data_IF_977198311024
#
_entry.id   IF_977198311024
#
_cell.length_a   1.000
_cell.length_b   1.000
_cell.length_c   1.000
_cell.angle_alpha   90.00
_cell.angle_beta   90.00
_cell.angle_gamma   90.00
#
_symmetry.space_group_name_H-M   'P 1'
#
loop_
_entity.id
_entity.type
_entity.pdbx_description
1 polymer ?
#
# COMPACT_ATOMS: atom_id res chain seq x y z
N UNK A 1 17.05 14.99 7.10
CA UNK A 1 17.33 13.85 7.87
C UNK A 1 16.66 14.21 9.62
N UNK A 2 15.31 13.11 9.61
CA UNK A 2 14.57 12.67 10.50
C UNK A 2 15.09 11.16 11.24
N UNK A 3 14.91 11.52 12.75
CA UNK A 3 15.33 9.91 13.85
C UNK A 3 14.34 9.47 13.74
N UNK A 4 14.43 7.93 12.62
CA UNK A 4 13.61 7.18 13.14
C UNK A 4 14.40 6.10 14.48
N UNK A 5 13.03 6.27 15.05
CA UNK A 5 13.15 5.39 16.39
C UNK A 5 12.95 3.83 16.25
N UNK A 6 14.02 3.19 17.31
CA UNK A 6 13.93 1.45 16.43
C UNK A 6 13.43 0.50 17.73
N UNK A 7 12.37 -0.07 17.39
CA UNK A 7 12.41 -1.48 18.22
C UNK A 7 12.53 -2.73 17.60
N UNK A 8 13.44 -3.44 18.11
CA UNK A 8 13.54 -4.44 17.14
C UNK A 8 13.01 -5.85 17.55
N UNK A 9 12.27 -5.96 16.55
CA UNK A 9 11.60 -7.68 16.57
C UNK A 9 12.14 -8.84 16.12
N UNK A 10 13.44 -9.38 16.13
CA UNK A 10 14.68 -9.98 15.17
C UNK A 10 14.08 -10.93 14.38
N UNK A 11 12.80 -11.64 14.26
CA UNK A 11 12.51 -12.54 13.16
C UNK A 11 11.81 -11.96 12.57
N UNK A 12 10.53 -10.88 12.50
CA UNK A 12 9.83 -10.14 11.75
C UNK A 12 10.79 -8.26 11.14
N UNK A 13 11.63 -8.06 11.72
CA UNK A 13 12.87 -7.12 11.04
C UNK A 13 13.33 -7.29 9.95
N UNK A 14 13.51 -8.60 9.44
CA UNK A 14 14.26 -9.16 8.45
C UNK A 14 13.53 -8.71 7.34
N UNK A 15 12.25 -8.95 7.32
CA UNK A 15 11.69 -8.24 5.89
C UNK A 15 10.85 -7.24 6.05
N UNK A 16 10.72 -6.54 4.98
CA UNK A 16 9.76 -5.10 4.50
C UNK A 16 9.24 -5.11 2.86
N UNK A 17 8.13 -4.53 2.99
CA UNK A 17 7.44 -4.41 1.91
C UNK A 17 7.34 -2.93 1.47
N UNK A 18 7.45 -2.33 0.48
CA UNK A 18 7.06 -1.16 -0.09
C UNK A 18 6.19 -1.38 -0.93
N UNK A 19 4.95 -0.45 -0.83
CA UNK A 19 3.65 -0.84 -0.81
C UNK A 19 3.23 0.68 -1.99
N UNK A 20 3.22 0.02 -3.67
CA UNK A 20 3.57 1.22 -4.51
C UNK A 20 2.19 1.03 -4.80
N UNK A 21 1.39 2.51 -4.72
CA UNK A 21 -0.08 2.00 -5.34
C UNK A 21 0.22 2.71 -7.03
N UNK A 22 -0.69 2.23 -8.31
CA UNK A 22 -0.56 3.35 -9.31
C UNK A 22 -1.23 4.20 -9.43
N UNK A 23 -0.67 5.42 -10.15
CA UNK A 23 -0.51 6.56 -10.19
C UNK A 23 0.06 7.37 -9.66
N UNK A 24 -0.32 8.98 -9.37
CA UNK A 24 0.80 9.56 -8.93
C UNK A 24 1.49 9.25 -7.73
N UNK A 25 2.75 9.00 -7.40
CA UNK A 25 3.36 8.87 -6.59
C UNK A 25 4.95 8.96 -6.67
N UNK A 26 5.29 9.10 -4.97
CA UNK A 26 6.71 9.75 -5.20
C UNK A 26 7.92 8.82 -5.60
N UNK A 27 7.96 7.78 -5.90
CA UNK A 27 9.12 7.31 -6.51
C UNK A 27 8.81 7.37 -8.19
N UNK A 28 8.90 8.16 -8.63
CA UNK A 28 9.03 8.84 -9.94
C UNK A 28 10.16 9.10 -10.56
N UNK A 29 11.23 9.10 -9.60
CA UNK A 29 12.52 9.70 -9.80
C UNK A 29 13.77 8.59 -8.92
N UNK A 30 14.67 8.25 -9.72
CA UNK A 30 15.73 7.35 -10.13
C UNK A 30 16.16 7.60 -8.47
N UNK A 31 16.76 9.01 -8.16
CA UNK A 31 16.95 9.75 -6.70
C UNK A 31 15.77 9.25 -5.42
N UNK A 32 14.45 9.50 -5.65
CA UNK A 32 13.42 8.86 -4.66
C UNK A 32 13.63 7.03 -4.50
N UNK A 33 13.73 6.84 -5.13
CA UNK A 33 14.01 4.71 -5.24
C UNK A 33 14.87 4.97 -4.75
N UNK A 34 16.41 5.72 -4.78
CA UNK A 34 17.42 4.97 -4.22
C UNK A 34 17.46 5.59 -2.73
N UNK A 35 17.01 6.99 -2.45
CA UNK A 35 16.68 7.20 -1.19
C UNK A 35 15.84 6.61 -0.49
N UNK A 36 14.70 6.13 -0.72
CA UNK A 36 13.58 4.78 -0.04
C UNK A 36 14.37 3.91 -0.12
N UNK A 37 15.48 3.17 -1.11
CA UNK A 37 15.53 1.52 -1.17
C UNK A 37 16.68 1.67 -0.27
N UNK A 38 18.03 2.59 0.01
CA UNK A 38 19.57 2.52 0.47
C UNK A 38 19.12 2.18 2.20
N UNK A 39 18.68 2.63 2.90
CA UNK A 39 18.42 2.65 4.36
C UNK A 39 17.46 1.51 4.49
N UNK A 40 16.37 1.09 3.04
CA UNK A 40 15.75 0.03 3.88
C UNK A 40 16.76 -1.28 3.76
N UNK A 41 17.32 -0.87 2.30
CA UNK A 41 18.32 -2.62 2.80
C UNK A 41 19.22 -2.79 3.57
N UNK A 42 19.40 -1.43 4.46
CA UNK A 42 21.08 -1.66 5.32
C UNK A 42 20.27 -1.99 6.73
N UNK A 43 18.53 -1.55 6.63
CA UNK A 43 18.20 -2.11 7.78
C UNK A 43 17.15 -3.74 7.74
N UNK A 44 16.78 -4.30 6.19
CA UNK A 44 16.03 -4.91 6.31
C UNK A 44 16.75 -6.45 5.70
N UNK A 45 16.51 -7.76 5.72
CA UNK A 45 17.87 -8.34 4.55
C UNK A 45 16.91 -8.49 3.41
N UNK A 46 15.50 -8.27 3.73
CA UNK A 46 14.50 -8.69 2.46
C UNK A 46 13.65 -7.61 2.02
N UNK A 47 13.69 -6.70 0.80
CA UNK A 47 12.74 -5.69 0.35
C UNK A 47 12.02 -6.48 -0.46
N UNK A 48 10.90 -6.49 -0.27
CA UNK A 48 10.01 -6.63 -1.40
C UNK A 48 9.52 -5.10 -1.92
N UNK A 49 9.41 -4.84 -3.22
CA UNK A 49 8.68 -4.11 -3.84
C UNK A 49 7.27 -4.16 -4.27
N UNK A 50 6.19 -4.17 -3.92
CA UNK A 50 5.23 -4.38 -4.20
C UNK A 50 4.45 -3.43 -5.25
N UNK A 51 4.09 -3.52 -6.45
CA UNK A 51 2.87 -3.32 -7.38
C UNK A 51 1.87 -3.22 -7.05
N UNK A 52 0.71 -2.35 -6.24
CA UNK A 52 -1.13 -2.70 -6.07
C UNK A 52 -1.31 -1.94 -7.50
N UNK A 53 -1.12 -3.01 -8.75
CA UNK A 53 -1.93 -2.15 -10.26
C UNK A 53 -3.49 -2.63 -9.96
N UNK A 54 -3.53 -3.85 -9.66
CA UNK A 54 -4.85 -4.81 -10.02
C UNK A 54 -6.28 -4.17 -8.79
N UNK A 55 -5.60 -3.40 -7.84
CA UNK A 55 -6.85 -2.81 -7.27
C UNK A 55 -7.32 -1.50 -6.97
N UNK A 56 -6.00 -0.86 -8.25
CA UNK A 56 -6.02 0.48 -8.47
C UNK A 56 -6.96 0.64 -9.32
N UNK A 57 -7.19 -0.39 -10.44
CA UNK A 57 -8.25 0.04 -11.50
C UNK A 57 -9.67 0.76 -11.10
N UNK A 58 -9.83 0.64 -9.78
CA UNK A 58 -11.07 0.78 -9.09
C UNK A 58 -10.89 2.75 -9.03
N UNK A 59 -10.12 2.57 -8.45
CA UNK A 59 -9.46 3.91 -8.33
C UNK A 59 -9.53 5.11 -9.20
N UNK A 60 -8.80 4.03 -10.36
CA UNK A 60 -8.87 5.27 -11.95
C UNK A 60 -9.75 5.55 -12.19
N UNK A 61 -11.24 4.62 -12.16
CA UNK A 61 -12.48 5.07 -12.30
C UNK A 61 -13.30 6.22 -11.75
N UNK A 62 -12.59 6.54 -10.55
CA UNK A 62 -12.85 7.65 -9.69
C UNK A 62 -13.19 8.96 -10.56
N UNK A 63 -11.97 9.49 -11.09
CA UNK A 63 -11.78 10.76 -11.59
C UNK A 63 -12.46 10.79 -13.15
N UNK A 64 -12.63 9.60 -13.70
CA UNK A 64 -12.83 9.22 -15.44
C UNK A 64 -13.93 8.78 -15.02
N UNK A 65 -15.17 8.73 -16.37
CA UNK A 65 -16.23 7.72 -16.59
C UNK A 65 -15.38 6.66 -17.27
N UNK A 66 -14.92 5.87 -16.80
CA UNK A 66 -14.41 4.99 -17.85
C UNK A 66 -14.82 3.14 -17.15
N UNK A 67 -14.80 2.56 -18.26
CA UNK A 67 -15.14 0.90 -18.42
C UNK A 67 -13.64 -0.03 -17.36
N UNK A 68 -14.27 -1.01 -16.81
CA UNK A 68 -13.28 -1.47 -16.07
C UNK A 68 -12.28 -2.26 -16.71
N UNK A 69 -12.73 -2.57 -18.43
CA UNK A 69 -11.16 -3.04 -19.01
C UNK A 69 -10.66 -2.19 -19.57
N UNK A 70 -10.39 -0.65 -19.52
CA UNK A 70 -9.97 0.55 -19.95
C UNK A 70 -9.10 0.78 -18.31
N UNK A 71 -9.50 0.57 -17.76
CA UNK A 71 -9.03 0.91 -15.87
C UNK A 71 -8.12 -0.28 -16.13
N UNK A 72 -8.07 -1.16 -16.42
CA UNK A 72 -7.43 -2.59 -16.10
C UNK A 72 -5.93 -2.55 -17.07
N UNK A 73 -6.26 -2.05 -18.02
CA UNK A 73 -5.40 -1.67 -19.04
C UNK A 73 -4.72 -0.88 -18.79
N UNK A 74 -4.71 0.09 -18.43
CA UNK A 74 -3.98 1.73 -17.75
C UNK A 74 -3.61 1.25 -16.42
N UNK A 75 -3.96 0.72 -15.82
CA UNK A 75 -2.98 0.25 -14.47
C UNK A 75 -2.07 -0.79 -14.64
N UNK A 76 -2.08 -1.74 -15.21
CA UNK A 76 -1.13 -3.00 -16.11
C UNK A 76 0.13 -1.86 -17.07
N UNK A 77 -0.44 -1.23 -17.62
CA UNK A 77 0.96 -0.11 -18.49
C UNK A 77 1.47 0.81 -17.62
N UNK A 78 0.64 1.30 -16.15
CA UNK A 78 1.33 1.84 -15.31
C UNK A 78 2.31 0.60 -14.41
N UNK A 79 2.03 0.23 -14.35
CA UNK A 79 2.52 -1.08 -13.39
C UNK A 79 3.91 -1.31 -14.05
N UNK A 80 3.70 -1.54 -15.40
CA UNK A 80 4.87 -2.01 -16.19
C UNK A 80 5.97 -0.88 -16.16
N UNK A 81 5.41 0.26 -16.60
CA UNK A 81 6.31 1.49 -16.57
C UNK A 81 7.33 1.79 -15.08
N UNK A 82 6.49 1.16 -14.01
CA UNK A 82 7.18 1.30 -12.91
C UNK A 82 8.06 0.38 -12.50
N UNK A 83 7.89 -0.90 -12.64
CA UNK A 83 8.79 -2.24 -12.97
C UNK A 83 10.07 -1.62 -13.08
N UNK A 84 9.60 -1.26 -14.67
CA UNK A 84 10.91 -1.23 -15.04
C UNK A 84 11.46 -0.16 -14.86
N UNK A 85 11.08 0.91 -14.45
CA UNK A 85 12.05 1.77 -13.62
C UNK A 85 13.10 1.52 -12.44
N UNK A 86 11.78 0.60 -11.64
CA UNK A 86 12.75 0.79 -10.16
C UNK A 86 13.29 -0.79 -10.64
N UNK A 87 12.88 -1.47 -11.55
CA UNK A 87 14.78 -2.67 -11.80
C UNK A 87 15.42 -1.71 -12.63
N UNK A 88 15.65 -0.99 -12.99
CA UNK A 88 16.75 0.36 -13.41
C UNK A 88 17.30 0.81 -13.12
N UNK A 89 17.24 1.27 -11.62
CA UNK A 89 17.95 1.78 -10.27
C UNK A 89 18.41 0.68 -9.72
N UNK A 90 17.39 -0.93 -9.29
CA UNK A 90 17.98 -1.65 -8.86
C UNK A 90 19.45 -2.64 -9.70
N UNK A 91 19.34 -2.20 -10.51
CA UNK A 91 20.56 -2.85 -11.25
C UNK A 91 21.33 -2.16 -11.28
N UNK A 92 21.46 -0.37 -11.26
CA UNK A 92 22.64 0.10 -11.56
C UNK A 92 23.12 0.01 -10.22
N UNK A 93 22.43 0.05 -8.90
CA UNK A 93 22.81 -0.15 -7.62
C UNK A 93 23.11 -1.44 -7.15
N UNK A 94 22.68 -2.59 -7.48
CA UNK A 94 23.27 -3.99 -7.18
C UNK A 94 24.74 -4.16 -7.72
N UNK A 95 25.52 -3.00 -8.61
CA UNK A 95 26.34 -2.91 -9.63
C UNK A 95 27.34 -2.18 -7.60
N UNK A 96 27.27 -1.83 -7.44
CA UNK A 96 27.62 -1.15 -6.03
C UNK A 96 27.26 -2.17 -4.84
N UNK A 97 26.30 -2.51 -4.82
CA UNK A 97 25.90 -3.18 -3.23
C UNK A 97 25.21 -4.66 -3.14
N UNK A 98 26.31 -5.69 -3.75
CA UNK A 98 25.61 -7.01 -4.16
C UNK A 98 24.63 -7.69 -3.49
N UNK A 99 24.96 -7.43 -1.67
CA UNK A 99 23.98 -8.12 -1.23
C UNK A 99 23.14 -7.34 -0.20
N UNK A 100 21.99 -6.30 -1.56
CA UNK A 100 20.83 -5.87 -1.07
C UNK A 100 20.24 -7.23 -1.66
N UNK A 101 19.43 -7.78 -1.10
CA UNK A 101 18.47 -8.64 -1.33
C UNK A 101 16.64 -8.11 -1.42
N UNK A 102 16.61 -7.09 -2.70
CA UNK A 102 15.06 -6.72 -3.51
C UNK A 102 14.75 -7.57 -4.73
N UNK A 103 13.44 -7.46 -4.18
CA UNK A 103 12.46 -8.29 -5.58
C UNK A 103 11.43 -7.11 -5.58
N UNK A 104 10.66 -7.31 -6.96
CA UNK A 104 9.63 -6.00 -7.36
C UNK A 104 8.71 -7.32 -7.76
N UNK A 105 7.95 -7.58 -7.23
CA UNK A 105 6.84 -7.94 -7.80
C UNK A 105 5.32 -7.39 -7.80
N UNK A 106 4.25 -7.85 -8.43
CA UNK A 106 3.03 -7.46 -8.71
C UNK A 106 1.93 -7.82 -7.46
N UNK A 107 0.95 -6.85 -7.14
CA UNK A 107 -0.57 -7.46 -6.87
C UNK A 107 -0.49 -8.84 -6.88
N UNK A 108 -0.99 -9.35 -8.47
CA UNK A 108 -0.81 -11.08 -8.79
C UNK A 108 -0.25 -12.20 -7.94
N UNK A 109 1.00 -11.82 -7.36
CA UNK A 109 1.95 -12.46 -7.01
C UNK A 109 1.84 -12.71 -5.23
N UNK A 110 0.86 -11.86 -4.49
CA UNK A 110 0.42 -12.28 -3.51
C UNK A 110 -0.97 -13.13 -2.88
N UNK A 111 -1.27 -12.90 -3.96
CA UNK A 111 -2.66 -13.33 -4.23
C UNK A 111 -2.87 -15.31 -4.15
N UNK A 112 -2.42 -15.66 -2.82
CA UNK A 112 -2.76 -17.17 -2.89
C UNK A 112 -4.20 -18.06 -1.99
N UNK A 113 -3.86 -18.41 -1.80
CA UNK A 113 -5.40 -19.57 -0.73
C UNK A 113 -5.51 -18.45 0.14
N UNK A 114 -4.82 -18.26 1.10
CA UNK A 114 -4.75 -17.42 2.71
C UNK A 114 -5.45 -16.03 2.34
N UNK A 115 -4.47 -15.34 1.00
CA UNK A 115 -4.86 -14.07 0.92
C UNK A 115 -6.47 -13.91 0.17
N UNK A 116 -7.06 -15.12 -0.78
CA UNK A 116 -8.62 -15.28 -0.78
C UNK A 116 -9.41 -15.56 0.16
N UNK A 117 -9.31 -16.66 1.13
CA UNK A 117 -9.68 -16.74 2.22
C UNK A 117 -9.98 -15.27 3.10
N UNK A 118 -9.12 -14.75 3.54
CA UNK A 118 -8.73 -13.34 4.17
C UNK A 118 -9.85 -12.63 3.64
N UNK A 119 -9.84 -12.43 2.41
CA UNK A 119 -10.80 -11.39 1.59
C UNK A 119 -12.20 -11.51 1.72
N UNK A 120 -12.41 -13.59 1.73
CA UNK A 120 -13.51 -13.67 1.84
C UNK A 120 -14.35 -13.40 3.13
N UNK A 121 -13.16 -13.54 4.26
CA UNK A 121 -13.76 -13.04 5.68
C UNK A 121 -14.08 -11.54 5.46
N UNK A 122 -12.74 -10.46 5.14
CA UNK A 122 -13.08 -9.23 5.14
C UNK A 122 -14.76 -9.03 4.40
N UNK A 123 -14.83 -9.38 3.56
CA UNK A 123 -16.05 -9.49 2.50
C UNK A 123 -17.51 -9.82 3.71
N UNK A 124 -17.70 -11.12 4.08
CA UNK A 124 -18.80 -11.77 5.08
C UNK A 124 -18.94 -10.27 6.32
N UNK A 125 -17.70 -9.37 6.74
CA UNK A 125 -18.19 -8.73 7.59
C UNK A 125 -18.34 -7.22 7.49
N UNK A 126 -17.83 -7.03 5.83
CA UNK A 126 -17.92 -5.41 5.22
C UNK A 126 -19.75 -4.76 5.74
N UNK A 127 -20.55 -5.34 6.21
CA UNK A 127 -21.80 -4.41 6.40
C UNK A 127 -21.83 -3.80 7.60
N UNK A 128 -20.85 -4.63 8.08
CA UNK A 128 -20.52 -3.79 10.05
C UNK A 128 -19.87 -2.86 10.15
N UNK A 129 -19.12 -2.30 9.31
CA UNK A 129 -18.05 -1.01 8.98
C UNK A 129 -18.61 -0.46 7.23
N UNK A 130 -19.79 -0.89 7.05
CA UNK A 130 -20.19 0.24 5.29
C UNK A 130 -19.64 1.49 5.60
N UNK A 131 -20.59 1.87 6.91
CA UNK A 131 -20.36 3.70 7.07
C UNK A 131 -19.25 3.79 7.56
N UNK A 132 -18.49 3.21 7.70
CA UNK A 132 -16.92 3.95 8.41
C UNK A 132 -16.01 3.78 6.35
N UNK A 133 -16.34 2.67 5.87
CA UNK A 133 -15.90 2.25 4.39
C UNK A 133 -16.37 3.75 3.45
N UNK A 134 -17.49 4.24 3.72
CA UNK A 134 -18.14 5.22 2.89
C UNK A 134 -17.76 6.20 3.04
N UNK A 135 -17.58 6.79 4.55
CA UNK A 135 -16.87 8.07 5.09
C UNK A 135 -15.22 7.88 4.53
N UNK A 136 -14.23 6.93 4.64
CA UNK A 136 -12.94 6.96 4.07
C UNK A 136 -13.19 6.81 2.69
N UNK A 137 -14.23 6.20 1.65
CA UNK A 137 -14.26 6.98 0.35
C UNK A 137 -14.44 8.01 0.02
N UNK A 138 -15.53 8.69 0.65
CA UNK A 138 -16.04 10.05 0.66
C UNK A 138 -14.71 11.08 1.00
N UNK A 139 -13.73 10.86 1.50
CA UNK A 139 -12.33 11.45 2.39
C UNK A 139 -11.63 11.37 1.35
N UNK A 140 -11.35 10.32 0.86
CA UNK A 140 -10.34 10.11 -0.09
C UNK A 140 -10.72 11.01 -1.67
N UNK A 141 -11.69 10.34 -2.16
CA UNK A 141 -12.44 11.28 -3.29
C UNK A 141 -12.53 12.73 -3.22
N UNK A 142 -12.52 13.47 -2.17
CA UNK A 142 -12.67 15.11 -1.98
C UNK A 142 -11.16 15.25 -1.99
N UNK A 143 -9.89 14.54 -1.45
CA UNK A 143 -8.70 15.06 -1.66
C UNK A 143 -7.98 14.72 -2.36
N UNK A 144 -8.56 13.71 -3.42
CA UNK A 144 -8.18 13.26 -4.68
C UNK A 144 -8.17 14.34 -6.01
N UNK A 145 -9.55 14.19 -5.87
CA UNK A 145 -10.46 15.01 -6.83
C UNK A 145 -11.23 16.05 -6.27
N UNK A 146 -10.81 17.38 -5.73
CA UNK A 146 -11.84 18.47 -4.81
C UNK A 146 -12.95 18.87 -5.81
N UNK A 147 -12.75 18.62 -6.68
CA UNK A 147 -14.31 19.27 -7.93
C UNK A 147 -14.90 18.02 -7.98
N UNK A 148 -14.45 16.95 -8.01
CA UNK A 148 -15.75 15.54 -8.55
C UNK A 148 -16.58 15.90 -7.69
N UNK A 149 -18.24 15.73 -7.95
CA UNK A 149 -19.02 15.23 -7.43
C UNK A 149 -19.02 13.85 -6.80
N UNK A 150 -19.63 13.53 -5.64
CA UNK A 150 -19.99 12.36 -4.92
C UNK A 150 -20.45 11.45 -5.24
N UNK A 151 -20.65 10.62 -5.75
CA UNK A 151 -21.95 10.08 -6.56
C UNK A 151 -21.95 8.16 -5.74
N UNK A 152 -22.91 7.67 -5.63
CA UNK A 152 -22.96 6.35 -5.36
C UNK A 152 -21.63 5.29 -5.70
N UNK A 153 -21.84 5.81 -7.29
CA UNK A 153 -20.77 4.61 -7.92
C UNK A 153 -19.46 5.12 -8.01
N UNK A 154 -18.97 6.39 -7.27
CA UNK A 154 -17.58 6.76 -7.38
C UNK A 154 -17.06 6.01 -5.73
N UNK A 155 -18.29 6.40 -4.96
CA UNK A 155 -18.01 5.89 -3.54
C UNK A 155 -17.85 4.38 -3.49
N UNK A 156 -18.58 3.69 -4.31
CA UNK A 156 -18.57 2.04 -4.37
C UNK A 156 -17.08 1.88 -5.26
N UNK A 157 -16.66 2.61 -6.12
CA UNK A 157 -15.35 1.95 -6.55
C UNK A 157 -14.16 2.24 -5.57
N UNK A 158 -14.08 3.14 -4.70
CA UNK A 158 -13.26 3.59 -3.66
C UNK A 158 -13.54 2.31 -2.72
N UNK A 159 -14.52 2.21 -2.32
CA UNK A 159 -15.05 1.24 -1.59
C UNK A 159 -14.70 -0.53 -1.78
N UNK A 160 -14.67 -0.81 -2.84
CA UNK A 160 -14.22 -2.12 -3.40
C UNK A 160 -12.35 -2.05 -3.68
N UNK A 161 -12.21 -0.82 -4.25
CA UNK A 161 -10.48 -0.78 -3.92
C UNK A 161 -10.05 -0.86 -2.42
N UNK A 162 -10.62 -0.54 -1.65
CA UNK A 162 -10.00 -0.44 -0.39
C UNK A 162 -10.34 -2.13 0.40
N UNK A 163 -11.19 -2.65 0.03
CA UNK A 163 -12.14 -4.13 0.53
C UNK A 163 -10.88 -5.02 -0.31
N UNK A 164 -10.63 -4.85 -1.55
CA UNK A 164 -9.78 -5.66 -1.97
C UNK A 164 -7.88 -5.47 -1.44
N UNK A 165 -7.79 -4.54 -0.77
CA UNK A 165 -6.40 -4.29 -0.32
C UNK A 165 -6.31 -4.50 1.10
N UNK A 166 -7.93 -4.70 2.25
CA UNK A 166 -7.62 -4.64 3.56
C UNK A 166 -7.01 -6.02 3.99
N UNK A 167 -6.72 -7.24 3.42
CA UNK A 167 -6.12 -8.16 3.85
C UNK A 167 -4.57 -7.83 4.01
N UNK A 168 -3.98 -7.05 3.05
CA UNK A 168 -2.95 -6.37 2.71
C UNK A 168 -2.94 -5.46 4.15
N UNK A 169 -3.55 -4.55 4.20
CA UNK A 169 -3.78 -3.66 5.36
C UNK A 169 -3.35 -4.04 6.50
N UNK A 170 -4.10 -5.38 6.91
CA UNK A 170 -4.20 -6.06 8.27
C UNK A 170 -2.77 -7.10 8.68
N UNK A 171 -2.37 -7.68 7.28
CA UNK A 171 -1.51 -8.72 7.84
C UNK A 171 -0.30 -8.94 6.96
N UNK A 172 -0.55 -7.81 5.90
CA UNK A 172 0.94 -7.82 5.30
C UNK A 172 1.00 -8.51 3.92
N UNK A 173 1.91 -9.10 3.40
CA UNK A 173 2.17 -9.94 2.38
C UNK A 173 3.02 -10.70 2.48
N UNK A 174 2.51 -11.91 2.30
CA UNK A 174 3.30 -12.87 1.72
C UNK A 174 3.84 -13.26 0.45
N UNK A 175 4.80 -13.70 0.30
CA UNK A 175 5.67 -13.95 -1.07
C UNK A 175 7.15 -14.83 -0.44
N UNK A 176 7.03 -16.06 -1.11
CA UNK A 176 8.14 -16.80 -1.35
C UNK A 176 8.42 -17.63 -0.10
N UNK A 177 7.22 -17.71 0.96
CA UNK A 177 7.50 -18.47 2.29
C UNK A 177 7.76 -17.78 3.23
N UNK A 178 7.84 -16.33 3.09
CA UNK A 178 8.17 -15.11 4.00
C UNK A 178 6.61 -14.34 3.77
N UNK A 179 6.95 -13.43 5.03
CA UNK A 179 5.28 -12.93 5.38
C UNK A 179 6.19 -11.38 5.78
N UNK A 180 5.58 -10.51 5.07
CA UNK A 180 6.46 -9.16 5.13
C UNK A 180 5.09 -7.75 6.01
N UNK A 181 5.40 -7.89 7.23
CA UNK A 181 4.54 -7.52 8.73
C UNK A 181 5.31 -6.10 8.63
N UNK A 182 6.37 -5.11 7.45
CA UNK A 182 6.55 -4.62 8.11
C UNK A 182 6.68 -3.46 6.46
N UNK A 183 5.69 -2.71 6.69
CA UNK A 183 5.10 -2.01 5.17
C UNK A 183 5.67 -0.31 5.52
N UNK A 184 6.13 -0.20 4.26
CA UNK A 184 6.67 1.22 3.72
C UNK A 184 5.94 2.02 2.79
N UNK A 185 4.76 3.20 3.03
CA UNK A 185 4.36 4.06 2.09
C UNK A 185 5.06 5.19 1.73
N UNK A 186 5.48 5.12 0.20
CA UNK A 186 5.96 6.10 -0.20
C UNK A 186 4.65 7.64 -0.49
N UNK A 187 4.62 8.65 0.32
CA UNK A 187 3.45 9.67 -0.12
C UNK A 187 4.30 10.57 -0.16
N UNK A 188 3.49 11.81 -0.99
CA UNK A 188 4.14 13.17 -0.70
C UNK A 188 3.78 13.67 0.30
N UNK A 189 4.55 14.42 0.92
CA UNK A 189 4.24 15.58 2.16
C UNK A 189 2.90 16.45 1.81
N UNK A 190 2.19 16.37 2.73
CA UNK A 190 1.06 16.95 2.19
C UNK A 190 1.51 18.88 2.22
N UNK A 191 0.87 19.64 1.97
CA UNK A 191 0.70 20.86 1.24
C UNK A 191 0.41 21.85 2.39
N UNK A 192 1.35 21.94 2.90
CA UNK A 192 0.97 23.41 4.05
C UNK A 192 2.52 24.07 4.81
N UNK A 193 2.30 24.47 5.60
CA UNK A 193 3.57 25.13 6.25
C UNK A 193 3.63 24.13 7.72
N UNK A 194 3.17 22.73 7.55
CA UNK A 194 3.72 22.46 8.55
C UNK A 194 4.79 21.83 9.09
N UNK A 195 5.52 22.26 10.17
CA UNK A 195 7.05 21.85 10.34
C UNK A 195 7.40 20.06 10.81
N UNK A 196 5.46 19.53 10.78
CA UNK A 196 6.08 18.20 11.08
C UNK A 196 5.02 17.10 10.02
N UNK A 197 5.02 16.67 9.00
CA UNK A 197 4.66 15.82 7.38
C UNK A 197 3.88 15.07 8.27
N UNK A 198 4.26 14.27 9.38
CA UNK A 198 3.83 13.32 9.97
C UNK A 198 2.93 13.50 10.74
N UNK A 199 2.67 14.71 11.74
CA UNK A 199 2.01 15.21 12.56
C UNK A 199 0.58 15.74 11.78
N UNK A 200 0.57 15.81 10.77
CA UNK A 200 -0.39 16.43 9.54
C UNK A 200 -1.24 15.08 8.49
N UNK A 201 0.02 14.57 8.65
CA UNK A 201 -0.67 13.44 7.51
C UNK A 201 -1.70 12.51 8.36
N UNK A 202 -3.33 12.35 7.87
CA UNK A 202 -4.17 11.56 8.19
C UNK A 202 -4.56 10.62 7.07
N UNK A 203 -4.67 8.74 7.20
CA UNK A 203 -4.36 8.61 6.09
C UNK A 203 -6.18 7.85 6.04
N UNK A 204 -6.52 7.80 5.00
CA UNK A 204 -8.29 7.58 4.83
C UNK A 204 -8.38 6.36 5.38
N UNK A 205 -7.76 5.40 5.01
CA UNK A 205 -7.92 3.88 5.42
C UNK A 205 -7.53 3.70 6.88
N UNK A 206 -6.82 4.18 7.79
CA UNK A 206 -6.46 3.38 8.74
C UNK A 206 -7.32 3.45 10.26
N UNK A 207 -8.72 4.16 10.01
CA UNK A 207 -9.85 4.08 10.59
C UNK A 207 -10.34 2.87 10.57
N UNK A 208 -10.82 2.45 9.15
CA UNK A 208 -11.19 1.32 8.91
C UNK A 208 -10.36 0.02 9.28
N UNK A 209 -9.15 0.00 8.90
CA UNK A 209 -8.52 -1.13 9.45
C UNK A 209 -8.72 -1.38 10.67
N UNK A 210 -8.14 -0.28 11.49
CA UNK A 210 -8.26 -0.10 13.02
C UNK A 210 -9.84 -0.93 13.47
N UNK A 211 -11.33 -0.22 12.47
CA UNK A 211 -12.38 -1.11 12.99
C UNK A 211 -12.29 -2.35 12.82
N UNK A 212 -11.79 -3.09 11.54
CA UNK A 212 -11.55 -4.49 11.67
C UNK A 212 -10.95 -5.03 12.82
N UNK A 213 -9.49 -4.78 12.78
CA UNK A 213 -8.82 -5.03 14.06
C UNK A 213 -8.98 -5.09 15.08
N UNK A 214 -9.99 -4.48 15.63
CA UNK A 214 -11.09 -4.40 16.85
C UNK A 214 -12.07 -5.57 17.12
N UNK A 215 -12.93 -5.65 15.93
CA UNK A 215 -13.58 -6.77 15.56
C UNK A 215 -13.05 -7.76 16.17
N UNK A 216 -13.69 -8.35 17.57
CA UNK A 216 -13.04 -9.43 17.62
C UNK A 216 -13.54 -10.77 17.16
N UNK A 217 -14.28 -11.26 16.37
CA UNK A 217 -15.49 -12.13 15.64
C UNK A 217 -14.48 -12.29 14.69
N UNK A 218 -14.35 -10.80 13.73
CA UNK A 218 -13.68 -11.05 12.46
C UNK A 218 -12.29 -11.49 12.46
N UNK A 219 -11.19 -11.17 13.75
CA UNK A 219 -10.08 -11.09 14.07
C UNK A 219 -9.91 -12.60 14.75
N UNK A 220 -11.03 -12.97 15.17
CA UNK A 220 -10.98 -14.94 15.58
C UNK A 220 -10.95 -15.75 14.31
N UNK A 221 -11.78 -15.09 13.03
CA UNK A 221 -11.92 -16.35 11.68
C UNK A 221 -10.81 -15.77 10.81
N UNK A 222 -9.86 -14.37 11.16
CA UNK A 222 -8.81 -14.23 10.51
C UNK A 222 -7.73 -14.64 10.60
N UNK A 223 -7.46 -14.79 12.14
CA UNK A 223 -6.23 -15.56 12.84
C UNK A 223 -6.15 -16.76 13.05
N UNK A 224 -7.68 -18.15 12.17
CA UNK A 224 -7.24 -19.24 12.34
C UNK A 224 -6.89 -19.33 10.54
N UNK A 225 -6.77 -18.29 9.51
CA UNK A 225 -6.06 -18.16 8.05
C UNK A 225 -4.47 -17.89 8.36
N UNK A 226 -4.23 -16.82 9.31
CA UNK A 226 -2.89 -16.37 9.07
C UNK A 226 -2.11 -16.85 10.53
N UNK A 227 -2.31 -18.26 10.86
CA UNK A 227 -1.67 -18.57 12.30
C UNK A 227 -0.57 -17.93 12.47
N UNK A 228 -0.28 -17.29 13.91
CA UNK A 228 0.85 -16.56 14.45
C UNK A 228 1.41 -15.50 13.95
N UNK A 229 0.80 -14.85 12.57
CA UNK A 229 1.07 -13.49 12.02
C UNK A 229 0.62 -12.47 12.47
N UNK A 230 1.68 -11.61 12.95
CA UNK A 230 1.42 -10.27 13.10
C UNK A 230 0.71 -9.59 13.20
N UNK A 231 0.03 -8.58 13.40
CA UNK A 231 -0.68 -7.41 12.19
C UNK A 231 0.58 -6.34 11.77
N UNK A 232 -0.04 -5.90 10.45
CA UNK A 232 1.13 -4.80 9.97
C UNK A 232 1.97 -3.85 10.65
N UNK A 233 2.56 -3.48 10.21
CA UNK A 233 2.95 -2.21 10.56
C UNK A 233 3.52 -1.09 9.54
N UNK A 234 2.62 0.21 9.80
CA UNK A 234 2.66 0.72 9.08
C UNK A 234 3.24 2.16 8.76
N UNK A 235 4.40 2.32 8.12
CA UNK A 235 5.36 3.51 8.17
C UNK A 235 5.15 4.31 6.71
N UNK A 236 5.15 5.43 6.58
CA UNK A 236 4.84 6.07 6.39
C UNK A 236 6.27 6.69 5.38
N UNK A 237 6.31 7.12 4.39
CA UNK A 237 7.99 8.10 3.72
C UNK A 237 7.68 9.09 2.76
N UNK A 238 7.53 10.15 3.60
CA UNK A 238 7.26 11.05 3.10
C UNK A 238 8.68 12.05 2.34
N UNK A 239 7.84 12.22 0.92
CA UNK A 239 8.66 12.63 -0.23
C UNK A 239 7.62 14.59 -0.91
N UNK A 240 9.32 15.26 -1.31
CA UNK A 240 8.45 16.63 -1.65
C UNK A 240 7.88 16.21 -2.88
N UNK A 241 6.93 17.11 -3.21
CA UNK A 241 6.55 17.32 -4.78
C UNK A 241 6.90 18.03 -5.47
N UNK A 242 7.26 17.67 -6.83
CA UNK A 242 7.91 18.60 -8.04
C UNK A 242 7.64 19.46 -7.68
N UNK A 243 8.17 21.01 -7.53
CA UNK A 243 8.08 21.94 -8.11
C UNK A 243 7.65 21.97 -9.96
N UNK A 244 6.59 22.14 -10.39
CA UNK A 244 6.18 22.35 -11.51
C UNK A 244 6.13 23.75 -12.13
#
# INVERSE_FOLDING_TARGET
>A
MYPFSISEDSATAGHCVVVICVGKHPLETDQNIEDLLRPLSAKHHDVLVLICDDPCKHDQMIPRSMTIPVAEKMVKECGDQTIAQINRVIKDWKFDNPKSNITVIRWAEIIDEDYTELLNIVVRFRGRFEDLIRGSAGEYIHRRVPTARLTERRLDYFAQHLIDCLPLYIFGAKYGGNRYSHAYHPIFTPSGNDHDPAASYRSPVMDVVSAYCNDAEFMEKARRVTLDSPLIQWNRVFFEKPVV
#
